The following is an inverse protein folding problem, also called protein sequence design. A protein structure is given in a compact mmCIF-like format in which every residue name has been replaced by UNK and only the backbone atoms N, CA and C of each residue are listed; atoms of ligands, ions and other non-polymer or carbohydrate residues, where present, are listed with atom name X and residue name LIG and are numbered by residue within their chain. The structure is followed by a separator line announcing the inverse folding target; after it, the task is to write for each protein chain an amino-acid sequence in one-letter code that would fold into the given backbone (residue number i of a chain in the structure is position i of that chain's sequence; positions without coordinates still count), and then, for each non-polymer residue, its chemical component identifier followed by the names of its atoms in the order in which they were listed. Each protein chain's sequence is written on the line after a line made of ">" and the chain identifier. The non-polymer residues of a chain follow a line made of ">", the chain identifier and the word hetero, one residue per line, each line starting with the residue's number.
data_IF_399622001199
#
_entry.id   IF_399622001199
#
_cell.length_a   1.000
_cell.length_b   1.000
_cell.length_c   1.000
_cell.angle_alpha   90.00
_cell.angle_beta   90.00
_cell.angle_gamma   90.00
#
_symmetry.space_group_name_H-M   'P 1'
#
loop_
_entity.id
_entity.type
_entity.pdbx_description
1 polymer ?
#
# COMPACT_ATOMS: atom_id res chain seq x y z
N UNK A 1 -36.66 39.20 9.10
CA UNK A 1 -36.97 37.68 8.98
C UNK A 1 -36.76 36.91 7.49
N UNK A 2 -35.89 37.23 7.00
CA UNK A 2 -35.76 36.80 5.60
C UNK A 2 -35.02 35.08 5.28
N UNK A 3 -35.79 34.28 5.57
CA UNK A 3 -35.02 32.69 5.13
C UNK A 3 -34.74 32.96 4.05
N UNK A 4 -32.93 32.39 3.89
CA UNK A 4 -32.03 32.11 3.05
C UNK A 4 -32.74 30.41 2.81
N UNK A 5 -32.42 29.60 1.35
CA UNK A 5 -33.50 28.14 0.96
C UNK A 5 -32.03 27.55 1.08
N UNK A 6 -32.36 26.24 2.18
CA UNK A 6 -31.33 25.14 2.40
C UNK A 6 -30.57 25.05 0.94
N UNK A 7 -29.38 25.11 0.58
CA UNK A 7 -28.80 24.17 -0.43
C UNK A 7 -28.56 23.20 0.24
N UNK A 8 -29.21 22.00 -0.04
CA UNK A 8 -29.50 20.88 -0.57
C UNK A 8 -27.95 20.00 -1.03
N UNK A 9 -27.38 20.22 -0.69
CA UNK A 9 -25.57 19.20 -1.07
C UNK A 9 -26.24 18.18 -2.20
N UNK A 10 -26.12 18.85 -3.01
CA UNK A 10 -26.15 17.91 -4.41
C UNK A 10 -25.25 16.69 -4.14
N UNK A 11 -25.14 15.19 -3.98
CA UNK A 11 -24.27 14.40 -3.95
C UNK A 11 -24.26 13.69 -4.97
N UNK A 12 -22.66 14.04 -6.13
CA UNK A 12 -22.13 13.53 -6.95
C UNK A 12 -23.07 12.32 -6.90
N UNK A 13 -23.91 11.57 -7.77
CA UNK A 13 -24.07 10.26 -8.31
C UNK A 13 -22.76 9.55 -8.01
N UNK A 14 -23.19 8.19 -6.90
CA UNK A 14 -21.93 7.43 -7.28
C UNK A 14 -21.80 6.10 -8.24
N UNK A 15 -20.75 6.14 -9.45
CA UNK A 15 -20.41 5.62 -10.44
C UNK A 15 -20.02 4.42 -10.28
N UNK A 16 -21.71 3.61 -10.14
CA UNK A 16 -21.77 2.20 -10.18
C UNK A 16 -20.96 0.88 -10.88
N UNK A 17 -20.39 1.16 -11.80
CA UNK A 17 -20.01 0.61 -12.90
C UNK A 17 -18.73 0.95 -13.51
N UNK A 18 -17.36 0.07 -13.57
CA UNK A 18 -16.43 0.45 -14.41
C UNK A 18 -17.08 -0.13 -15.55
N UNK A 19 -16.40 0.87 -16.78
CA UNK A 19 -16.65 1.35 -18.02
C UNK A 19 -15.15 1.07 -18.44
N UNK A 20 -14.87 -0.15 -19.03
CA UNK A 20 -13.69 -0.40 -19.67
C UNK A 20 -13.66 0.01 -21.06
N UNK A 21 -14.25 0.16 -21.56
CA UNK A 21 -14.65 0.80 -22.83
C UNK A 21 -14.01 2.25 -23.12
N UNK A 22 -14.80 3.20 -22.35
CA UNK A 22 -14.26 4.43 -22.15
C UNK A 22 -12.79 4.48 -21.57
N UNK A 23 -12.75 3.85 -20.78
CA UNK A 23 -11.05 3.41 -19.79
C UNK A 23 -10.29 3.36 -21.22
N UNK A 24 -10.42 2.47 -22.13
CA UNK A 24 -9.96 2.00 -22.94
C UNK A 24 -9.20 3.03 -24.01
N UNK A 25 -10.16 3.86 -24.47
CA UNK A 25 -10.54 5.53 -25.34
C UNK A 25 -9.76 6.63 -24.72
N UNK A 26 -9.55 6.77 -23.57
CA UNK A 26 -8.65 7.79 -22.24
C UNK A 26 -7.30 7.02 -22.21
N UNK A 27 -7.24 5.95 -22.02
CA UNK A 27 -5.86 5.25 -22.01
C UNK A 27 -5.00 5.56 -23.19
N UNK A 28 -5.81 5.23 -24.12
CA UNK A 28 -4.81 4.84 -25.68
C UNK A 28 -4.84 6.86 -26.09
N UNK A 29 -5.48 7.81 -25.19
CA UNK A 29 -5.10 9.65 -25.56
C UNK A 29 -4.01 9.69 -24.95
N UNK A 30 -4.41 8.96 -23.40
CA UNK A 30 -2.93 9.29 -22.32
C UNK A 30 -1.35 9.31 -23.22
N UNK A 31 -1.33 7.82 -23.84
CA UNK A 31 -0.77 7.33 -24.51
C UNK A 31 0.09 8.50 -25.92
N UNK A 32 -0.80 8.45 -26.52
CA UNK A 32 -0.98 9.58 -27.87
C UNK A 32 -0.31 10.92 -27.48
N UNK A 33 -1.17 11.16 -26.18
CA UNK A 33 -0.29 12.60 -25.48
C UNK A 33 1.36 12.54 -25.21
N UNK A 34 1.75 11.33 -24.54
CA UNK A 34 3.24 11.30 -23.81
C UNK A 34 3.77 11.01 -25.36
N UNK A 35 3.59 10.04 -25.85
CA UNK A 35 4.08 10.27 -27.49
C UNK A 35 4.39 11.40 -28.11
N UNK A 36 3.24 12.29 -28.19
CA UNK A 36 3.09 13.71 -28.95
C UNK A 36 4.41 14.39 -28.10
N UNK A 37 4.46 14.74 -26.83
CA UNK A 37 5.31 15.57 -25.87
C UNK A 37 6.95 15.33 -26.06
N UNK A 38 6.96 13.60 -26.27
CA UNK A 38 8.51 13.17 -26.41
C UNK A 38 8.85 13.29 -27.78
N UNK A 39 7.84 13.37 -29.09
CA UNK A 39 8.27 13.27 -30.30
C UNK A 39 9.39 14.50 -31.08
N UNK A 40 9.91 14.43 -32.10
CA UNK A 40 10.11 16.16 -32.56
C UNK A 40 9.55 17.41 -32.68
N UNK A 41 9.78 18.23 -32.14
CA UNK A 41 9.04 19.39 -31.84
C UNK A 41 7.82 19.02 -30.86
N UNK A 42 7.95 18.04 -29.95
CA UNK A 42 7.35 17.74 -28.69
C UNK A 42 8.06 18.91 -27.47
N UNK A 43 7.71 18.53 -26.37
CA UNK A 43 7.93 19.63 -25.17
C UNK A 43 9.88 19.37 -25.06
N UNK A 44 10.68 20.04 -25.12
CA UNK A 44 11.81 20.13 -24.45
C UNK A 44 12.37 19.34 -23.65
N UNK A 45 11.76 19.62 -22.55
CA UNK A 45 11.64 18.90 -20.74
C UNK A 45 11.45 17.64 -20.94
N UNK A 46 10.02 17.33 -21.67
CA UNK A 46 9.83 15.96 -21.47
C UNK A 46 11.14 14.85 -22.37
N UNK A 47 11.69 15.49 -23.27
CA UNK A 47 12.51 15.17 -24.42
C UNK A 47 13.92 14.72 -23.89
N UNK A 48 14.33 15.64 -23.06
CA UNK A 48 15.53 15.17 -22.17
C UNK A 48 15.88 14.73 -20.93
N UNK A 49 14.21 13.80 -20.71
CA UNK A 49 14.36 12.84 -19.47
C UNK A 49 14.81 11.69 -20.03
N UNK A 50 15.45 10.82 -18.79
CA UNK A 50 16.13 9.83 -18.89
C UNK A 50 15.12 8.76 -17.93
N UNK A 51 15.66 7.50 -17.57
CA UNK A 51 15.15 6.38 -17.05
C UNK A 51 15.50 6.98 -15.35
N UNK A 52 16.47 7.88 -15.48
CA UNK A 52 17.30 8.12 -14.12
C UNK A 52 16.72 8.86 -13.66
N UNK A 53 16.23 10.33 -14.63
CA UNK A 53 15.87 11.45 -13.90
C UNK A 53 14.29 11.42 -13.65
N UNK A 54 13.30 10.23 -14.37
CA UNK A 54 12.26 9.90 -13.69
C UNK A 54 11.92 9.63 -12.50
N UNK A 55 13.04 8.45 -12.20
CA UNK A 55 12.62 7.40 -10.85
C UNK A 55 12.49 8.17 -9.56
N UNK A 56 13.34 9.95 -9.36
CA UNK A 56 12.41 10.19 -8.02
C UNK A 56 11.54 10.46 -8.26
N UNK A 57 10.77 11.21 -9.49
CA UNK A 57 9.23 11.57 -9.40
C UNK A 57 8.35 10.22 -9.20
N UNK A 58 8.59 8.79 -9.94
CA UNK A 58 8.30 7.53 -9.42
C UNK A 58 7.92 7.54 -8.18
N UNK A 59 9.10 7.62 -7.12
CA UNK A 59 8.67 7.77 -5.86
C UNK A 59 7.88 8.69 -4.94
N UNK A 60 8.33 10.06 -5.40
CA UNK A 60 7.54 10.99 -4.95
C UNK A 60 5.67 10.96 -5.26
N UNK A 61 5.59 10.39 -6.27
CA UNK A 61 3.97 9.96 -6.89
C UNK A 61 3.23 8.55 -6.14
N UNK A 62 4.18 8.05 -5.62
CA UNK A 62 3.96 6.50 -4.81
C UNK A 62 3.92 6.88 -3.59
N UNK A 63 4.45 8.11 -3.15
CA UNK A 63 4.20 8.28 -1.86
C UNK A 63 3.01 9.50 -1.38
N UNK A 64 2.34 10.43 -2.42
CA UNK A 64 1.08 11.03 -2.50
C UNK A 64 -0.11 10.02 -2.88
N UNK A 65 -0.07 9.20 -3.51
CA UNK A 65 -0.75 8.12 -3.29
C UNK A 65 -1.19 7.52 -1.89
N UNK A 66 0.05 7.30 -1.32
CA UNK A 66 0.08 7.12 0.17
C UNK A 66 -0.87 8.00 1.32
N UNK A 67 -0.31 9.34 0.90
CA UNK A 67 -0.61 9.98 1.66
C UNK A 67 -2.22 10.29 1.37
N UNK A 68 -2.87 10.55 0.03
CA UNK A 68 -4.16 10.65 -0.16
C UNK A 68 -5.22 9.62 -0.17
N UNK A 69 -4.51 8.16 0.10
CA UNK A 69 -5.12 7.19 1.16
C UNK A 69 -5.33 7.30 2.20
N UNK A 70 -4.11 7.91 3.28
CA UNK A 70 -4.22 8.09 4.53
C UNK A 70 -5.02 8.84 5.11
N UNK A 71 -5.29 10.32 4.22
CA UNK A 71 -6.33 11.21 4.17
C UNK A 71 -7.54 10.95 3.92
N UNK A 72 -7.86 9.77 3.31
CA UNK A 72 -8.84 9.37 2.58
C UNK A 72 -9.59 10.24 1.75
N UNK A 73 -8.68 11.01 0.94
CA UNK A 73 -9.14 12.07 0.15
C UNK A 73 -8.85 11.36 -1.68
N UNK A 74 -9.95 10.94 -1.56
CA UNK A 74 -10.49 10.00 -2.82
C UNK A 74 -10.29 10.87 -4.16
N UNK A 75 -10.88 12.13 -4.22
CA UNK A 75 -10.94 12.98 -5.29
C UNK A 75 -9.04 12.84 -5.56
N UNK A 76 -8.37 13.23 -4.63
CA UNK A 76 -7.27 13.62 -5.13
C UNK A 76 -5.82 12.75 -5.20
N UNK A 77 -6.48 11.13 -4.32
CA UNK A 77 -6.03 9.76 -4.54
C UNK A 77 -6.20 10.08 -6.07
N UNK A 78 -7.34 10.05 -6.80
CA UNK A 78 -7.48 9.80 -8.32
C UNK A 78 -6.46 10.76 -8.96
N UNK A 79 -6.45 11.59 -8.59
CA UNK A 79 -5.25 12.72 -9.38
C UNK A 79 -3.92 11.63 -9.50
N UNK A 80 -3.13 11.47 -8.26
CA UNK A 80 -2.14 11.04 -7.69
C UNK A 80 -1.89 9.98 -8.72
N UNK A 81 -3.10 8.89 -8.60
CA UNK A 81 -3.17 7.58 -9.40
C UNK A 81 -2.50 8.02 -10.92
N UNK A 82 -3.21 9.07 -11.23
CA UNK A 82 -3.07 9.45 -12.92
C UNK A 82 -1.10 10.00 -12.89
N UNK A 83 -0.77 10.49 -11.89
CA UNK A 83 0.48 11.48 -12.39
C UNK A 83 1.64 9.74 -12.42
N UNK A 84 0.96 8.82 -11.16
CA UNK A 84 1.60 7.97 -11.34
C UNK A 84 1.52 6.67 -12.48
N UNK A 85 0.44 7.19 -13.33
CA UNK A 85 -0.03 6.61 -14.53
C UNK A 85 0.97 6.73 -15.46
N UNK A 86 1.09 8.22 -15.30
CA UNK A 86 2.13 9.03 -16.10
C UNK A 86 3.51 8.97 -15.95
N UNK A 87 4.21 8.08 -15.12
CA UNK A 87 5.32 7.62 -14.86
C UNK A 87 5.57 6.60 -15.96
N UNK A 88 4.42 5.83 -15.39
CA UNK A 88 4.30 4.33 -16.42
C UNK A 88 4.50 4.49 -18.01
N UNK A 89 3.92 5.78 -18.55
CA UNK A 89 3.31 6.23 -19.88
C UNK A 89 4.88 6.87 -20.32
N UNK A 90 5.31 7.41 -19.63
CA UNK A 90 6.66 8.09 -19.63
C UNK A 90 8.18 7.46 -19.81
N UNK A 91 8.40 5.69 -18.93
CA UNK A 91 9.37 4.75 -19.16
C UNK A 91 8.63 3.94 -20.27
N UNK A 92 7.42 3.85 -20.67
CA UNK A 92 7.51 2.79 -21.83
C UNK A 92 7.31 3.88 -23.06
N UNK A 93 7.75 4.95 -22.92
CA UNK A 93 7.27 6.22 -24.46
C UNK A 93 9.32 6.23 -24.45
N UNK A 94 9.83 6.24 -23.21
CA UNK A 94 10.95 6.33 -23.10
C UNK A 94 12.05 5.21 -23.79
N UNK A 95 11.23 3.77 -23.46
CA UNK A 95 11.92 2.32 -23.87
C UNK A 95 11.17 2.26 -25.28
N UNK A 96 10.20 2.38 -25.68
CA UNK A 96 9.83 2.15 -27.06
C UNK A 96 10.63 3.28 -28.32
N UNK A 97 11.35 4.78 -27.58
CA UNK A 97 12.15 5.15 -28.32
C UNK A 97 13.75 4.72 -28.78
N UNK A 98 13.59 3.60 -27.65
CA UNK A 98 15.17 3.17 -27.68
C UNK A 98 15.59 2.01 -27.99
N UNK A 99 13.68 1.53 -28.54
CA UNK A 99 14.05 0.35 -29.34
C UNK A 99 13.64 -1.21 -28.37
N UNK A 100 13.46 -0.60 -26.80
CA UNK A 100 13.14 -2.06 -25.83
C UNK A 100 12.07 -2.91 -25.55
N UNK A 101 10.87 -2.01 -25.80
CA UNK A 101 9.56 -1.94 -25.66
C UNK A 101 8.79 -1.11 -25.30
N UNK A 102 7.19 -0.96 -25.59
CA UNK A 102 6.44 -0.06 -25.53
C UNK A 102 5.27 -0.58 -24.45
N UNK A 103 4.52 0.62 -24.51
CA UNK A 103 2.99 0.14 -23.63
C UNK A 103 2.39 -0.75 -23.55
N UNK A 104 2.12 -1.24 -25.17
CA UNK A 104 1.53 -2.31 -25.07
C UNK A 104 2.14 -4.09 -24.79
N UNK A 105 3.74 -3.58 -24.58
CA UNK A 105 4.43 -4.80 -24.36
C UNK A 105 3.86 -4.57 -22.23
N UNK A 106 3.90 -3.42 -21.96
CA UNK A 106 4.02 -3.57 -20.07
C UNK A 106 2.24 -3.97 -20.43
N UNK A 107 1.31 -3.64 -20.69
CA UNK A 107 0.29 -3.96 -20.71
C UNK A 107 -0.39 -5.46 -20.90
N UNK A 108 1.00 -5.62 -21.97
CA UNK A 108 0.60 -7.50 -22.47
C UNK A 108 0.72 -8.69 -21.33
N UNK A 109 2.39 -7.96 -20.42
CA UNK A 109 2.88 -8.27 -19.30
C UNK A 109 1.76 -8.62 -18.13
N UNK A 110 0.93 -7.06 -18.25
CA UNK A 110 0.30 -7.17 -16.92
C UNK A 110 -0.75 -8.18 -17.13
N UNK A 111 -1.44 -7.98 -17.82
CA UNK A 111 -2.62 -8.87 -18.30
C UNK A 111 -2.17 -10.72 -18.52
N UNK A 112 -1.82 -10.69 -19.04
CA UNK A 112 -1.07 -12.47 -18.61
C UNK A 112 -0.40 -12.60 -17.31
N UNK A 113 0.05 -11.85 -16.52
CA UNK A 113 0.69 -12.14 -15.18
C UNK A 113 -0.73 -12.31 -14.58
N UNK A 114 -1.68 -10.94 -14.51
CA UNK A 114 -2.94 -11.16 -13.42
C UNK A 114 -4.17 -12.75 -14.31
N UNK A 115 -3.90 -13.18 -15.81
CA UNK A 115 -4.92 -14.28 -15.59
C UNK A 115 -4.03 -15.82 -15.14
N UNK A 116 -2.87 -15.65 -15.62
CA UNK A 116 -1.75 -16.93 -14.95
C UNK A 116 -1.78 -16.94 -13.41
N UNK A 117 -1.85 -16.09 -12.67
CA UNK A 117 -1.84 -16.00 -11.14
C UNK A 117 -3.54 -16.03 -10.47
N UNK A 118 -4.28 -16.11 -11.85
CA UNK A 118 -5.61 -16.44 -11.01
C UNK A 118 -6.37 -17.38 -11.92
N UNK A 119 -5.99 -18.53 -11.74
CA UNK A 119 -6.47 -19.99 -12.06
C UNK A 119 -8.34 -19.94 -11.53
N UNK A 120 -8.37 -19.66 -10.18
CA UNK A 120 -9.91 -19.63 -9.67
C UNK A 120 -10.60 -18.25 -10.21
N UNK A 121 -10.38 -17.87 -10.79
CA UNK A 121 -10.89 -16.51 -11.28
C UNK A 121 -11.12 -17.14 -13.09
N UNK A 122 -10.04 -17.09 -13.50
CA UNK A 122 -9.97 -17.26 -15.21
C UNK A 122 -9.99 -18.39 -15.70
N UNK A 123 -10.10 -19.43 -14.91
CA UNK A 123 -10.02 -21.06 -14.98
C UNK A 123 -8.39 -21.63 -15.53
N UNK A 124 -8.60 -23.00 -15.03
CA UNK A 124 -7.16 -23.78 -15.82
C UNK A 124 -6.80 -23.09 -16.54
N UNK A 125 -7.44 -23.87 -18.05
CA UNK A 125 -6.66 -23.24 -19.42
C UNK A 125 -6.53 -22.14 -19.71
N UNK A 126 -7.26 -20.85 -19.29
CA UNK A 126 -6.88 -19.45 -19.61
C UNK A 126 -5.34 -19.39 -18.61
N UNK A 127 -5.49 -19.78 -17.63
CA UNK A 127 -4.09 -19.71 -17.04
C UNK A 127 -2.87 -20.24 -17.43
N UNK A 128 -2.94 -21.71 -18.00
CA UNK A 128 -1.80 -22.36 -18.98
C UNK A 128 -1.84 -21.68 -19.73
N UNK A 129 -2.86 -21.61 -20.83
CA UNK A 129 -2.25 -20.32 -21.94
C UNK A 129 -1.47 -19.34 -21.53
N UNK A 130 -1.77 -18.64 -20.04
CA UNK A 130 -1.03 -17.37 -20.23
C UNK A 130 0.34 -17.92 -19.42
N UNK A 131 0.78 -18.71 -19.51
CA UNK A 131 2.38 -19.47 -18.91
C UNK A 131 2.15 -20.27 -17.70
N UNK A 132 1.28 -20.30 -17.37
CA UNK A 132 1.10 -21.02 -15.57
C UNK A 132 1.67 -22.47 -15.63
N UNK A 133 2.35 -22.58 -15.08
CA UNK A 133 3.09 -24.05 -15.28
C UNK A 133 3.10 -25.04 -13.69
N UNK A 134 2.66 -24.57 -12.80
CA UNK A 134 2.16 -24.63 -11.08
C UNK A 134 0.91 -26.19 -11.54
N UNK A 135 1.08 -27.21 -10.81
CA UNK A 135 -0.23 -27.76 -10.40
C UNK A 135 -1.15 -27.09 -9.11
N UNK A 136 -1.60 -25.99 -9.22
CA UNK A 136 -2.76 -25.55 -8.76
C UNK A 136 -4.05 -25.96 -8.82
N UNK A 137 -5.19 -26.11 -7.25
CA UNK A 137 -6.19 -26.40 -7.23
C UNK A 137 -6.58 -25.05 -7.50
N UNK A 138 -7.89 -24.91 -8.93
CA UNK A 138 -8.18 -23.53 -9.46
C UNK A 138 -9.74 -23.86 -8.08
N UNK A 139 -10.28 -24.34 -8.08
CA UNK A 139 -11.14 -24.37 -7.12
C UNK A 139 -10.69 -24.23 -5.30
N UNK A 140 -10.63 -22.92 -5.21
CA UNK A 140 -10.66 -22.65 -3.87
C UNK A 140 -11.62 -21.96 -2.86
N UNK A 141 -12.76 -22.22 -3.21
CA UNK A 141 -14.04 -22.56 -2.12
C UNK A 141 -14.14 -21.21 -1.43
N UNK A 142 -14.04 -19.93 -2.17
CA UNK A 142 -13.67 -18.71 -1.76
C UNK A 142 -12.75 -18.27 -0.97
N UNK A 143 -11.76 -19.05 -0.31
CA UNK A 143 -10.51 -18.82 0.76
C UNK A 143 -9.45 -18.15 0.47
N UNK A 144 -9.41 -16.86 0.65
CA UNK A 144 -8.37 -16.06 0.56
C UNK A 144 -6.74 -16.75 0.56
N UNK A 145 -7.15 -17.55 1.69
CA UNK A 145 -5.79 -18.58 2.23
C UNK A 145 -5.09 -19.48 0.90
N UNK A 146 -5.75 -20.01 0.76
CA UNK A 146 -5.97 -20.89 -0.27
C UNK A 146 -5.61 -20.21 -1.84
N UNK A 147 -6.22 -18.83 -2.25
CA UNK A 147 -5.55 -17.93 -2.93
C UNK A 147 -4.50 -17.49 -2.99
N UNK A 148 -3.71 -17.19 -1.75
CA UNK A 148 -2.62 -16.81 -1.45
C UNK A 148 -1.39 -17.89 -1.46
N UNK A 149 -1.92 -18.97 -1.13
CA UNK A 149 -0.62 -19.94 -1.37
C UNK A 149 -0.28 -20.68 -3.11
N UNK A 150 -1.64 -20.49 -3.78
CA UNK A 150 -1.08 -20.82 -5.05
C UNK A 150 -0.80 -19.75 -5.90
N UNK A 151 -0.92 -18.07 -5.34
CA UNK A 151 -0.25 -17.23 -6.16
C UNK A 151 1.62 -17.72 -5.49
N UNK A 152 1.91 -17.69 -4.49
CA UNK A 152 2.90 -17.66 -4.06
C UNK A 152 3.73 -18.91 -4.72
N UNK A 153 2.81 -20.34 -4.88
CA UNK A 153 3.60 -21.25 -5.85
C UNK A 153 3.71 -20.92 -7.33
N UNK A 154 2.85 -20.33 -7.65
CA UNK A 154 3.22 -19.83 -9.47
C UNK A 154 3.73 -18.93 -9.49
N UNK A 155 4.59 -17.81 -8.28
CA UNK A 155 5.36 -17.08 -8.35
C UNK A 155 6.96 -17.72 -8.30
N UNK A 156 6.76 -18.71 -7.53
CA UNK A 156 8.06 -19.65 -7.22
C UNK A 156 8.50 -19.89 -8.65
N UNK A 157 7.83 -20.60 -8.94
CA UNK A 157 8.00 -21.76 -10.59
C UNK A 157 8.52 -20.26 -11.83
N UNK A 158 7.65 -19.20 -11.79
CA UNK A 158 8.22 -17.99 -12.61
C UNK A 158 9.38 -17.63 -12.08
N UNK A 159 9.93 -17.35 -11.09
CA UNK A 159 11.79 -17.04 -11.09
C UNK A 159 12.69 -17.91 -11.79
N UNK A 160 12.00 -19.46 -11.72
CA UNK A 160 12.92 -19.88 -11.78
C UNK A 160 13.10 -20.27 -13.03
N UNK A 161 12.65 -19.96 -14.09
CA UNK A 161 12.49 -19.92 -15.45
C UNK A 161 13.12 -18.35 -15.81
N UNK A 162 13.50 -17.14 -15.21
CA UNK A 162 14.15 -16.54 -15.79
C UNK A 162 15.49 -16.01 -15.46
N UNK A 163 15.93 -16.78 -14.58
CA UNK A 163 17.30 -16.97 -14.25
C UNK A 163 17.79 -17.99 -14.66
N UNK A 164 19.26 -17.68 -15.77
CA UNK A 164 20.11 -18.72 -15.67
C UNK A 164 21.13 -18.22 -15.19
N UNK A 165 21.84 -18.45 -14.41
CA UNK A 165 23.05 -17.73 -13.61
C UNK A 165 23.96 -17.40 -14.01
N UNK A 166 24.34 -15.97 -14.20
CA UNK A 166 26.06 -16.09 -13.95
C UNK A 166 27.11 -16.10 -13.07
N UNK A 167 26.92 -17.15 -12.31
CA UNK A 167 27.51 -17.43 -10.82
C UNK A 167 27.04 -17.81 -10.16
N UNK A 168 27.00 -18.23 -8.98
CA UNK A 168 26.48 -18.65 -7.68
C UNK A 168 25.64 -17.39 -7.06
N UNK A 169 24.10 -17.74 -7.45
CA UNK A 169 22.95 -17.20 -6.75
C UNK A 169 22.94 -16.80 -5.03
N UNK A 170 22.76 -15.91 -4.84
CA UNK A 170 22.69 -16.02 -3.31
C UNK A 170 21.09 -15.44 -3.57
N UNK A 171 20.13 -16.49 -2.52
CA UNK A 171 18.63 -16.56 -2.27
C UNK A 171 18.01 -14.88 -2.44
N UNK A 172 18.65 -13.93 -1.99
CA UNK A 172 18.82 -12.40 -1.58
C UNK A 172 18.90 -11.80 -2.94
N UNK A 173 19.56 -12.08 -4.11
CA UNK A 173 19.60 -11.61 -5.27
C UNK A 173 18.68 -10.63 -5.65
N UNK A 174 17.51 -11.67 -5.26
CA UNK A 174 16.21 -11.58 -5.72
C UNK A 174 15.42 -10.01 -4.69
N UNK A 175 16.19 -9.23 -3.84
CA UNK A 175 15.58 -8.30 -3.34
C UNK A 175 16.16 -7.04 -4.00
N UNK A 176 15.40 -6.68 -4.41
CA UNK A 176 15.09 -4.82 -4.81
C UNK A 176 15.92 -3.99 -3.65
N UNK A 177 16.94 -3.63 -3.97
CA UNK A 177 17.43 -2.47 -2.92
C UNK A 177 17.23 -1.13 -3.24
N UNK A 178 16.07 -0.97 -4.15
CA UNK A 178 15.76 0.62 -4.24
C UNK A 178 14.33 0.73 -3.36
N UNK A 179 14.64 0.16 -2.26
CA UNK A 179 12.77 -0.02 -1.56
C UNK A 179 13.40 0.72 -0.16
N UNK A 180 12.02 0.96 0.65
CA UNK A 180 12.18 1.71 1.81
C UNK A 180 12.85 0.03 2.56
N UNK A 181 13.66 1.08 3.60
CA UNK A 181 14.71 0.16 4.41
C UNK A 181 13.97 -0.88 5.50
N UNK A 182 12.98 -0.64 5.52
CA UNK A 182 12.05 -1.41 6.48
C UNK A 182 11.11 -2.64 5.43
N UNK A 183 10.87 -2.17 4.32
CA UNK A 183 9.95 -3.13 3.07
C UNK A 183 11.70 -3.65 2.99
N UNK A 184 12.59 -3.96 2.85
CA UNK A 184 13.57 -4.56 2.36
C UNK A 184 13.42 -5.33 3.13
N UNK A 185 14.22 -4.83 4.36
CA UNK A 185 14.36 -5.58 5.73
C UNK A 185 13.80 -7.01 5.81
N UNK A 186 12.28 -6.24 5.96
CA UNK A 186 11.08 -7.65 5.75
C UNK A 186 11.08 -8.60 4.81
N UNK A 187 11.31 -8.05 3.52
CA UNK A 187 11.95 -9.09 2.55
C UNK A 187 12.98 -10.16 2.45
N UNK A 188 13.94 -9.86 3.33
CA UNK A 188 15.22 -10.51 3.48
C UNK A 188 15.12 -11.12 4.43
N UNK A 189 14.24 -11.27 5.67
CA UNK A 189 14.21 -11.70 6.85
C UNK A 189 13.17 -12.88 6.09
N UNK A 190 11.99 -12.29 5.13
CA UNK A 190 11.20 -13.65 4.89
C UNK A 190 11.47 -14.76 3.58
N UNK A 191 12.64 -13.74 2.77
CA UNK A 191 13.25 -14.79 2.21
C UNK A 191 14.29 -15.86 2.73
N UNK A 192 14.92 -15.76 3.97
CA UNK A 192 15.80 -15.87 4.96
C UNK A 192 14.73 -17.29 5.79
N UNK A 193 13.67 -16.84 6.02
CA UNK A 193 12.92 -17.75 6.69
C UNK A 193 12.51 -19.28 5.77
N UNK A 194 12.27 -18.84 4.64
CA UNK A 194 12.03 -19.82 3.48
C UNK A 194 13.24 -20.62 3.50
N UNK A 195 14.47 -20.13 3.54
CA UNK A 195 15.85 -20.59 3.94
C UNK A 195 15.82 -21.71 5.38
N UNK A 196 15.04 -21.55 6.19
CA UNK A 196 14.73 -21.99 7.51
C UNK A 196 15.94 -21.35 8.24
N UNK A 197 15.92 -20.03 7.99
CA UNK A 197 17.13 -19.13 8.72
C UNK A 197 15.79 -18.04 9.59
N UNK A 198 15.22 -18.70 10.32
CA UNK A 198 13.96 -17.37 11.15
C UNK A 198 14.23 -17.89 12.69
N UNK A 199 13.17 -17.46 13.42
CA UNK A 199 13.33 -17.47 15.06
C UNK A 199 11.57 -18.43 14.68
N UNK A 200 11.66 -19.19 15.42
CA UNK A 200 10.11 -20.17 15.36
C UNK A 200 9.47 -19.35 16.45
N UNK A 201 9.17 -18.38 16.82
CA UNK A 201 8.00 -17.94 17.32
C UNK A 201 8.21 -16.51 17.80
N UNK A 202 7.61 -15.50 17.38
CA UNK A 202 7.29 -14.00 17.94
C UNK A 202 8.19 -13.89 19.12
N UNK A 203 8.33 -14.34 20.32
CA UNK A 203 8.33 -13.80 22.13
C UNK A 203 9.86 -14.41 21.50
N UNK A 204 10.61 -15.07 20.92
CA UNK A 204 11.84 -15.77 20.82
C UNK A 204 12.90 -13.98 19.87
N UNK A 205 12.34 -12.97 19.53
CA UNK A 205 12.45 -11.97 19.07
C UNK A 205 12.82 -11.01 20.61
N UNK A 206 11.84 -11.24 21.25
CA UNK A 206 12.27 -10.18 22.64
C UNK A 206 13.51 -10.46 22.91
N UNK A 207 14.36 -11.08 23.62
CA UNK A 207 15.54 -11.34 23.82
C UNK A 207 16.66 -10.58 23.01
N UNK A 208 15.94 -11.09 21.87
CA UNK A 208 17.16 -10.46 20.52
C UNK A 208 17.09 -9.18 20.77
N UNK A 209 15.92 -8.31 21.20
CA UNK A 209 15.80 -6.90 20.82
C UNK A 209 16.06 -6.44 22.09
N UNK A 210 16.43 -6.83 23.28
CA UNK A 210 17.05 -6.15 24.43
C UNK A 210 18.28 -6.81 24.45
N UNK A 211 19.27 -8.00 23.66
CA UNK A 211 20.54 -7.95 23.06
C UNK A 211 21.12 -6.95 22.28
N UNK A 212 20.20 -6.80 20.98
CA UNK A 212 20.40 -5.61 20.11
C UNK A 212 20.90 -3.92 21.00
N UNK A 213 19.70 -3.36 21.89
CA UNK A 213 19.80 -2.69 22.69
C UNK A 213 20.96 -2.71 23.53
N UNK A 214 21.14 -3.39 24.50
CA UNK A 214 22.40 -3.50 25.38
C UNK A 214 24.10 -3.48 24.28
N UNK A 215 23.55 -4.15 23.19
CA UNK A 215 24.93 -4.17 22.51
C UNK A 215 25.39 -2.01 21.75
N UNK A 216 23.83 -1.94 21.15
CA UNK A 216 24.06 -0.56 21.15
C UNK A 216 24.24 0.66 22.11
N UNK A 217 23.90 0.38 23.72
CA UNK A 217 24.26 0.84 24.79
C UNK A 217 25.88 1.01 25.04
N UNK A 218 26.03 -0.52 24.61
CA UNK A 218 27.40 -0.39 25.07
C UNK A 218 28.83 -0.01 23.64
N UNK A 219 28.20 0.39 22.57
CA UNK A 219 28.97 1.32 21.82
C UNK A 219 28.87 2.62 21.69
N UNK A 220 27.72 3.39 22.28
CA UNK A 220 27.59 4.10 22.72
C UNK A 220 28.26 5.10 23.82
N UNK A 221 28.26 4.28 25.08
CA UNK A 221 29.52 4.03 26.10
C UNK A 221 31.23 4.42 25.58
N UNK A 222 31.20 3.58 25.08
CA UNK A 222 33.20 3.59 24.21
C UNK A 222 32.90 4.54 23.33
N UNK A 223 32.26 5.56 22.68
CA UNK A 223 32.07 6.65 21.97
C UNK A 223 32.20 5.72 20.15
N UNK A 224 32.21 4.57 20.13
CA UNK A 224 32.82 3.69 18.67
C UNK A 224 31.48 4.55 17.78
N UNK A 225 31.37 5.59 16.79
CA UNK A 225 30.63 5.85 16.30
C UNK A 225 29.51 5.09 15.12
N UNK A 226 30.65 4.79 14.33
CA UNK A 226 30.30 3.75 13.29
C UNK A 226 29.98 2.78 13.31
N UNK A 227 30.43 1.81 14.88
CA UNK A 227 29.86 0.49 15.09
C UNK A 227 27.93 0.72 15.84
N UNK A 228 27.44 2.11 16.88
CA UNK A 228 26.65 2.59 16.96
C UNK A 228 25.93 2.52 15.91
N UNK A 229 26.02 3.18 14.63
CA UNK A 229 25.62 3.26 13.49
C UNK A 229 24.69 1.88 12.77
N UNK A 230 25.95 0.66 13.36
CA UNK A 230 25.64 -1.04 12.82
C UNK A 230 24.71 -1.26 13.68
N UNK A 231 24.84 -1.52 15.22
CA UNK A 231 23.80 -1.66 16.28
C UNK A 231 22.50 -1.27 16.23
N UNK A 232 22.26 0.23 15.74
CA UNK A 232 21.39 0.71 15.60
C UNK A 232 20.45 0.19 14.37
N UNK A 233 21.32 -0.25 13.47
CA UNK A 233 20.52 -1.07 11.86
C UNK A 233 20.17 -2.71 12.35
N UNK A 234 21.08 -3.39 13.16
CA UNK A 234 20.46 -4.36 13.58
C UNK A 234 19.74 -4.86 14.51
N UNK A 235 19.54 -3.59 15.33
CA UNK A 235 17.93 -3.11 16.45
C UNK A 235 16.85 -3.33 16.05
N UNK A 236 17.04 -2.10 14.46
CA UNK A 236 16.07 -1.60 13.48
C UNK A 236 15.55 -3.17 12.64
N UNK A 237 15.95 -3.86 12.33
CA UNK A 237 16.33 -4.95 11.34
C UNK A 237 15.37 -6.59 12.35
N UNK A 238 15.78 -6.24 13.83
CA UNK A 238 15.24 -7.21 14.48
C UNK A 238 13.60 -7.09 14.79
N UNK A 239 13.58 -5.82 14.89
CA UNK A 239 12.02 -4.64 15.11
C UNK A 239 10.96 -5.10 13.48
N UNK A 240 11.89 -5.06 12.51
CA UNK A 240 10.59 -5.44 11.46
C UNK A 240 10.87 -6.86 11.35
N UNK A 241 11.67 -7.92 11.91
CA UNK A 241 11.54 -9.43 12.33
C UNK A 241 10.52 -10.08 13.33
N UNK A 242 10.24 -8.88 14.12
CA UNK A 242 8.93 -8.94 15.05
C UNK A 242 7.74 -8.39 14.38
N UNK A 243 7.96 -7.48 13.66
CA UNK A 243 6.66 -7.24 12.88
C UNK A 243 5.97 -8.17 12.24
N UNK A 244 7.26 -8.74 10.81
CA UNK A 244 6.79 -9.64 9.89
C UNK A 244 6.43 -10.63 11.06
N UNK A 245 6.67 -11.43 12.14
CA UNK A 245 6.28 -12.79 12.75
C UNK A 245 4.58 -12.20 13.18
N UNK A 246 4.38 -11.28 13.85
CA UNK A 246 2.97 -10.47 14.21
C UNK A 246 2.46 -10.19 12.92
N UNK A 247 2.74 -10.70 11.63
CA UNK A 247 1.38 -10.33 10.99
C UNK A 247 1.83 -8.81 10.32
N UNK A 248 2.72 -7.62 10.66
CA UNK A 248 2.36 -6.30 10.62
C UNK A 248 3.58 -5.95 9.75
N UNK A 249 2.70 -4.77 8.98
CA UNK A 249 4.01 -4.66 8.15
C UNK A 249 4.78 -3.34 8.55
N UNK A 250 5.66 -3.52 8.91
CA UNK A 250 6.69 -2.36 9.69
C UNK A 250 6.76 -0.97 9.45
N UNK A 251 6.85 -0.74 7.78
CA UNK A 251 7.33 0.44 6.84
C UNK A 251 5.34 1.32 7.27
N UNK A 252 4.63 0.48 7.14
CA UNK A 252 2.89 1.10 7.48
C UNK A 252 2.38 1.43 9.07
N UNK A 253 3.54 0.48 9.92
CA UNK A 253 2.99 0.79 11.20
C UNK A 253 3.56 1.72 11.89
N UNK A 254 5.20 2.30 11.08
CA UNK A 254 5.70 3.61 11.15
C UNK A 254 4.99 5.09 10.91
N UNK A 255 4.50 4.46 9.44
CA UNK A 255 3.79 5.82 9.04
C UNK A 255 3.00 6.15 10.24
N UNK A 256 2.07 5.16 10.43
CA UNK A 256 0.84 5.48 11.19
C UNK A 256 1.18 5.82 12.61
N UNK A 257 2.11 5.53 12.91
CA UNK A 257 2.89 6.06 14.02
C UNK A 257 3.69 7.60 13.70
N UNK A 258 3.91 7.91 12.58
CA UNK A 258 4.61 9.32 12.53
C UNK A 258 3.24 9.83 12.29
N UNK A 259 1.81 9.87 11.58
CA UNK A 259 0.38 10.56 11.43
C UNK A 259 0.09 10.68 12.78
N UNK A 260 -0.13 9.68 14.01
CA UNK A 260 -0.38 9.82 15.26
C UNK A 260 0.39 10.88 15.97
N UNK A 261 2.02 11.43 16.11
CA UNK A 261 2.89 12.35 16.52
C UNK A 261 2.34 13.21 15.89
N UNK A 262 1.94 13.96 14.75
CA UNK A 262 1.46 15.02 14.05
C UNK A 262 -0.02 15.45 14.20
N UNK A 263 -0.74 14.69 14.54
CA UNK A 263 -1.89 14.80 14.82
C UNK A 263 -1.79 15.22 16.31
N UNK A 264 -1.26 14.78 17.00
CA UNK A 264 -0.95 15.05 18.99
C UNK A 264 -0.17 16.26 18.77
N UNK A 265 0.72 16.61 17.86
CA UNK A 265 1.75 17.61 18.19
C UNK A 265 0.81 18.92 17.83
N UNK A 266 -0.06 18.61 16.55
CA UNK A 266 -0.70 19.86 16.17
C UNK A 266 -1.96 20.14 17.54
N UNK A 267 -2.13 19.04 17.91
CA UNK A 267 -3.57 19.42 19.21
C UNK A 267 -2.87 19.89 20.31
N UNK A 268 -1.02 20.20 20.80
CA UNK A 268 -0.28 20.76 21.22
C UNK A 268 -0.65 22.06 20.88
N UNK A 269 -0.01 22.56 19.77
CA UNK A 269 0.27 23.41 19.36
C UNK A 269 -1.31 24.54 19.33
N UNK A 270 -2.08 24.22 19.15
CA UNK A 270 -3.56 24.44 19.14
C UNK A 270 -4.07 24.66 20.38
N UNK A 271 -3.99 24.09 22.08
CA UNK A 271 -4.04 23.83 23.22
C UNK A 271 -3.44 24.70 23.81
N UNK A 272 -1.74 24.81 23.56
CA UNK A 272 -0.97 26.18 24.47
C UNK A 272 -1.28 27.23 24.46
N UNK A 273 -1.27 28.06 25.26
CA UNK A 273 -1.15 29.98 25.29
C UNK A 273 -0.10 30.52 24.98
N UNK A 274 1.35 29.90 24.78
CA UNK A 274 2.24 30.42 24.71
C UNK A 274 3.01 29.11 23.66
N UNK A 275 4.43 29.70 22.90
CA UNK A 275 5.17 29.29 21.90
C UNK A 275 5.70 28.13 22.61
N UNK A 276 5.49 26.66 22.22
CA UNK A 276 5.86 25.37 22.78
C UNK A 276 7.38 25.29 23.07
N UNK A 277 8.09 26.50 22.48
CA UNK A 277 9.50 26.43 22.95
C UNK A 277 9.91 27.13 24.30
N UNK A 278 8.93 27.97 24.92
CA UNK A 278 8.61 28.83 25.90
C UNK A 278 8.23 27.42 27.33
N UNK A 279 7.43 26.72 26.98
CA UNK A 279 7.16 25.40 28.06
C UNK A 279 8.15 24.94 28.31
N UNK A 280 8.39 24.20 29.62
CA UNK A 280 9.20 23.51 30.46
C UNK A 280 8.34 21.85 30.03
N UNK A 281 9.56 21.05 30.18
CA UNK A 281 9.05 19.60 30.02
C UNK A 281 7.83 18.86 30.69
N UNK A 282 7.49 19.16 31.92
CA UNK A 282 6.43 18.61 32.34
C UNK A 282 5.64 19.34 31.68
N UNK A 283 4.93 20.67 31.55
CA UNK A 283 3.88 21.34 30.81
C UNK A 283 4.07 20.76 29.07
N UNK A 284 4.51 20.71 28.68
CA UNK A 284 4.72 19.32 26.91
C UNK A 284 4.10 17.99 27.00
N UNK A 285 4.60 17.43 28.41
CA UNK A 285 3.85 16.24 28.71
C UNK A 285 2.62 16.24 28.94
N UNK A 286 1.86 17.20 29.76
CA UNK A 286 0.56 17.44 30.18
C UNK A 286 0.07 17.85 28.58
N UNK A 287 0.55 18.61 27.86
CA UNK A 287 0.19 19.21 26.67
C UNK A 287 -0.23 17.32 25.97
N UNK A 288 0.87 16.94 25.63
CA UNK A 288 0.78 15.89 25.01
C UNK A 288 -0.09 14.27 25.03
N UNK A 289 -0.37 14.52 26.58
CA UNK A 289 -1.04 13.59 27.48
C UNK A 289 -2.90 14.12 26.96
N UNK A 290 -2.97 15.61 27.57
CA UNK A 290 -4.19 15.71 26.56
C UNK A 290 -4.65 15.74 24.88
N UNK A 291 -3.45 15.38 24.32
CA UNK A 291 -4.08 15.49 23.08
C UNK A 291 -4.03 13.83 22.87
N UNK A 292 -2.92 13.09 23.80
CA UNK A 292 -3.38 11.64 23.16
C UNK A 292 -5.20 11.21 23.55
N UNK A 293 -5.53 11.74 25.02
CA UNK A 293 -6.88 11.72 25.53
C UNK A 293 -7.85 12.07 24.54
N UNK A 294 -7.95 13.20 23.53
CA UNK A 294 -8.80 14.02 23.32
C UNK A 294 -8.81 13.42 21.94
N UNK A 295 -7.61 13.09 20.95
CA UNK A 295 -7.91 12.12 20.19
C UNK A 295 -8.59 10.79 20.19
N UNK A 296 -8.40 10.31 21.16
CA UNK A 296 -8.74 8.74 21.41
C UNK A 296 -10.01 8.81 21.20
N UNK A 297 -10.60 9.88 22.44
CA UNK A 297 -11.77 10.04 22.25
C UNK A 297 -12.64 10.63 21.20
N UNK A 298 -12.11 11.00 20.08
CA UNK A 298 -12.71 11.89 19.22
C UNK A 298 -12.61 10.61 17.79
N UNK A 299 -11.61 9.69 18.09
CA UNK A 299 -11.78 8.33 17.28
C UNK A 299 -13.20 7.34 18.07
N UNK A 300 -13.22 8.02 18.95
CA UNK A 300 -14.36 6.50 19.58
C UNK A 300 -15.48 6.89 19.00
N UNK A 301 -15.96 8.60 19.32
CA UNK A 301 -16.96 9.20 18.64
C UNK A 301 -17.18 8.64 17.29
N UNK A 302 -16.51 8.97 16.09
CA UNK A 302 -16.65 8.26 14.90
C UNK A 302 -16.78 7.08 14.80
N UNK A 303 -16.28 6.17 15.00
CA UNK A 303 -16.53 4.71 14.84
C UNK A 303 -17.78 4.23 15.74
N UNK A 304 -18.22 4.91 17.15
CA UNK A 304 -19.79 5.39 17.66
C UNK A 304 -21.12 5.66 16.65
N UNK A 305 -20.27 6.50 15.55
CA UNK A 305 -21.67 6.80 14.48
C UNK A 305 -21.91 6.40 13.14
N UNK A 306 -20.57 6.19 13.35
CA UNK A 306 -20.91 5.20 11.73
C UNK A 306 -21.44 3.66 12.13
N UNK A 307 -21.69 3.13 13.16
CA UNK A 307 -22.50 1.37 13.65
C UNK A 307 -24.18 2.21 13.72
N UNK A 308 -24.65 3.40 13.75
CA UNK A 308 -26.14 3.69 13.64
C UNK A 308 -26.58 3.68 12.73
N UNK A 309 -25.90 3.50 11.68
CA UNK A 309 -26.82 3.77 9.60
C UNK A 309 -27.08 2.68 9.51
N UNK A 310 -26.90 1.28 10.02
CA UNK A 310 -27.46 0.19 9.70
C UNK A 310 -28.66 -0.56 10.87
N UNK A 311 -29.51 0.24 11.43
CA UNK A 311 -30.92 -0.21 11.88
C UNK A 311 -31.46 -0.76 10.67
N UNK A 312 -32.04 -2.54 10.96
CA UNK A 312 -32.59 -3.10 9.56
C UNK A 312 -34.42 -2.43 10.07
N UNK A 313 -34.52 -2.17 9.06
CA UNK A 313 -36.13 -1.46 8.99
C UNK A 313 -37.12 -2.74 9.37
N UNK A 314 -37.88 -2.18 10.40
CA UNK A 314 -39.40 -3.17 10.80
C UNK A 314 -40.25 -3.27 9.60
N UNK A 315 -40.11 -4.35 9.15
CA UNK A 315 -41.63 -4.80 8.10
C UNK A 315 -42.93 -4.50 8.91
N UNK A 316 -43.86 -3.45 8.72
CA UNK A 316 -44.86 -3.78 9.26
C UNK A 316 -45.58 -4.77 8.41
N UNK A 317 -45.99 -5.66 8.50
CA UNK A 317 -47.02 -6.97 8.34
C UNK A 317 -48.50 -6.26 8.47
N UNK A 318 -48.77 -5.38 7.21
CA UNK A 318 -50.36 -5.35 7.05
C UNK A 318 -51.43 -6.37 6.77
N UNK A 319 -51.90 -7.53 7.81
CA UNK A 319 -52.50 -8.02 7.59
C UNK A 319 -53.99 -7.41 7.65
N UNK A 320 -54.80 -7.68 6.08
CA UNK A 320 -56.07 -7.05 6.13
C UNK A 320 -56.60 -8.56 5.86
N UNK A 321 -57.68 -9.45 7.10
CA UNK A 321 -57.97 -10.59 6.73
C UNK A 321 -59.90 -10.30 6.86
N UNK A 322 -60.63 -10.73 5.70
CA UNK A 322 -61.90 -11.32 5.93
C UNK A 322 -62.46 -11.27 4.73
N UNK A 323 -63.53 -12.49 4.41
CA UNK A 323 -64.11 -13.28 5.40
C UNK A 323 -64.67 -14.50 4.66
N UNK A 324 -64.80 -15.82 5.21
CA UNK A 324 -65.30 -17.00 4.85
C UNK A 324 -66.16 -17.64 3.97
N UNK A 325 -66.14 -18.75 3.21
CA UNK A 325 -67.39 -19.08 2.55
C UNK A 325 -67.13 -19.90 1.39
N UNK A 326 -67.59 -20.53 0.70
CA UNK A 326 -68.45 -21.75 1.37
C UNK A 326 -68.01 -22.92 0.02
N UNK A 327 -67.53 -24.48 0.37
CA UNK A 327 -68.25 -25.64 -0.08
C UNK A 327 -67.34 -25.97 -1.83
N UNK A 328 -66.72 -26.51 -1.90
CA UNK A 328 -67.21 -27.71 -2.60
C UNK A 328 -65.87 -28.96 -2.68
#
# INVERSE_FOLDING_TARGET
>A
MESQPDREKEQAPIRSATDPARAGILFQESAAIMARLRAPGGCPWDREQTFDSIRKYTLEEAYEVFDAIERRDFPHLAEELGDLLLQVLFYAEMAANEGHFTIADVLEHLNRKLIRRHPHVFGEEASRAAGNVAEVDADVAGSSAAVLRNWEEIKALEKARVVEPKGPVSRLDGVQRAMPALAEAAKIGAKASKAGFDWPHWRDLLPKIAEEVAELEAEVEAGRTAEVEAELGDLLFTVVNLARHLGVDGEMALRGCNLRFRERFREMELASTQPLEELSAPELEELWEAAKRRLRDQRAEKQGTGNREHEPGTYENSGEGAPPGERA
#
